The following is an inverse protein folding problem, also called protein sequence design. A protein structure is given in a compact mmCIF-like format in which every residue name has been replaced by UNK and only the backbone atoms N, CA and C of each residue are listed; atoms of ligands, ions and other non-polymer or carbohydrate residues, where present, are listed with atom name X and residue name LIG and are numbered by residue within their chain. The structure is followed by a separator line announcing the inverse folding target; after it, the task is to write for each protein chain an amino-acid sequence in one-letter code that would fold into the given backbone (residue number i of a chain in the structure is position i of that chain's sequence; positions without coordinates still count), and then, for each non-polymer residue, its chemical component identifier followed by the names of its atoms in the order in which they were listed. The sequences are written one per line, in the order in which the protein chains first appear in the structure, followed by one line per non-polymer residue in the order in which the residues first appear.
data_IF_035395731931
#
_entry.id   IF_035395731931
#
_cell.length_a   1.000
_cell.length_b   1.000
_cell.length_c   1.000
_cell.angle_alpha   90.00
_cell.angle_beta   90.00
_cell.angle_gamma   90.00
#
_symmetry.space_group_name_H-M   'P 1'
#
loop_
_entity.id
_entity.type
_entity.pdbx_description
1 polymer ?
#
# COMPACT_ATOMS: atom_id res chain seq x y z
N UNK A 1 19.91 -55.12 -54.49
CA UNK A 1 19.22 -53.96 -54.35
C UNK A 1 18.22 -53.56 -53.38
N UNK A 2 17.13 -54.91 -52.57
CA UNK A 2 16.27 -53.91 -51.85
C UNK A 2 16.53 -53.32 -50.65
N UNK A 3 17.66 -53.17 -50.03
CA UNK A 3 18.71 -52.89 -49.30
C UNK A 3 18.64 -51.08 -49.86
N UNK A 4 19.32 -50.58 -50.81
CA UNK A 4 19.63 -49.31 -51.22
C UNK A 4 18.01 -49.02 -51.57
N UNK A 5 16.92 -49.68 -52.10
CA UNK A 5 15.45 -49.35 -52.27
C UNK A 5 15.16 -48.97 -51.12
N UNK A 6 15.23 -49.49 -49.51
CA UNK A 6 14.81 -49.17 -48.37
C UNK A 6 15.59 -47.59 -48.36
N UNK A 7 16.90 -47.12 -48.04
CA UNK A 7 17.49 -46.12 -48.01
C UNK A 7 17.27 -45.17 -48.47
N UNK A 8 17.13 -45.34 -49.79
CA UNK A 8 16.63 -44.04 -50.63
C UNK A 8 15.18 -43.09 -50.23
N UNK A 9 14.45 -44.76 -49.83
CA UNK A 9 12.79 -44.17 -49.20
C UNK A 9 12.97 -43.34 -47.65
N UNK A 10 13.94 -43.94 -47.00
CA UNK A 10 13.73 -43.57 -45.61
C UNK A 10 14.15 -41.63 -46.03
N UNK A 11 15.76 -41.98 -46.81
CA UNK A 11 16.30 -40.34 -47.07
C UNK A 11 15.00 -39.52 -47.77
N UNK A 12 13.82 -39.90 -48.68
CA UNK A 12 12.92 -38.86 -49.40
C UNK A 12 11.90 -38.67 -48.43
N UNK A 13 11.95 -39.42 -47.37
CA UNK A 13 10.91 -39.29 -46.20
C UNK A 13 11.47 -38.39 -45.55
N UNK A 14 12.51 -38.61 -44.67
CA UNK A 14 12.87 -37.41 -43.71
C UNK A 14 13.27 -35.56 -45.07
N UNK A 15 13.39 -36.00 -45.92
CA UNK A 15 13.34 -34.63 -46.57
C UNK A 15 12.36 -33.77 -46.51
N UNK A 16 10.84 -34.79 -46.72
CA UNK A 16 9.40 -33.83 -47.03
C UNK A 16 9.05 -33.63 -45.24
N UNK A 17 9.68 -33.12 -43.93
CA UNK A 17 9.38 -33.21 -42.93
C UNK A 17 10.24 -31.64 -42.85
N UNK A 18 10.63 -31.41 -43.26
CA UNK A 18 11.73 -30.15 -43.19
C UNK A 18 10.88 -28.70 -43.93
N UNK A 19 9.91 -28.78 -44.88
CA UNK A 19 9.78 -28.41 -45.49
C UNK A 19 8.33 -27.53 -44.60
N UNK A 20 7.55 -27.59 -43.35
CA UNK A 20 6.63 -27.69 -42.64
C UNK A 20 6.44 -25.85 -41.86
N UNK A 21 7.36 -25.04 -42.03
CA UNK A 21 7.03 -23.85 -41.11
C UNK A 21 7.94 -22.92 -42.32
N UNK A 22 7.10 -22.58 -43.09
CA UNK A 22 6.77 -20.79 -44.08
C UNK A 22 6.00 -20.93 -43.05
N UNK A 23 6.31 -19.66 -42.00
CA UNK A 23 5.58 -18.90 -41.58
C UNK A 23 5.14 -17.53 -42.46
N UNK A 24 4.01 -17.51 -42.36
CA UNK A 24 3.39 -16.09 -43.58
C UNK A 24 4.27 -14.89 -42.75
N UNK A 25 4.82 -14.11 -43.32
CA UNK A 25 5.66 -13.14 -43.01
C UNK A 25 4.72 -12.14 -42.59
N UNK A 26 4.51 -11.68 -41.11
CA UNK A 26 4.06 -10.83 -40.29
C UNK A 26 3.35 -9.51 -40.68
N UNK A 27 2.43 -9.17 -41.28
CA UNK A 27 2.72 -7.57 -41.79
C UNK A 27 3.38 -7.10 -41.10
N UNK A 28 3.97 -5.98 -41.66
CA UNK A 28 5.02 -4.88 -40.80
C UNK A 28 3.81 -3.69 -40.47
N UNK A 29 2.52 -3.83 -40.26
CA UNK A 29 1.70 -3.12 -39.70
C UNK A 29 1.39 -3.88 -38.12
N UNK A 30 1.49 -3.36 -37.32
CA UNK A 30 0.97 -4.05 -35.64
C UNK A 30 -0.36 -3.98 -35.63
N UNK A 31 -0.87 -5.57 -35.82
CA UNK A 31 -2.75 -5.05 -35.58
C UNK A 31 -2.79 -4.30 -34.11
N UNK A 32 -1.52 -4.31 -33.02
CA UNK A 32 -1.76 -3.42 -31.80
C UNK A 32 -1.81 -1.74 -32.46
N UNK A 33 -2.65 -1.41 -32.17
CA UNK A 33 -2.76 -0.09 -32.37
C UNK A 33 -2.67 0.59 -30.91
N UNK A 34 -1.84 1.52 -30.47
CA UNK A 34 -1.69 1.88 -29.19
C UNK A 34 -2.94 2.81 -29.21
N UNK A 35 -4.07 2.59 -28.31
CA UNK A 35 -5.09 3.24 -27.91
C UNK A 35 -4.62 4.80 -27.53
N UNK A 36 -4.82 5.72 -28.53
CA UNK A 36 -4.89 7.38 -27.88
C UNK A 36 -5.19 7.37 -26.73
N UNK A 37 -5.06 6.93 -25.34
CA UNK A 37 -5.85 7.15 -24.25
C UNK A 37 -5.89 8.70 -24.31
N UNK A 38 -6.80 9.17 -24.03
CA UNK A 38 -7.49 10.69 -24.09
C UNK A 38 -6.99 11.18 -22.77
N UNK A 39 -5.86 12.20 -22.64
CA UNK A 39 -5.42 12.22 -21.05
C UNK A 39 -6.34 13.25 -20.93
N UNK A 40 -6.37 13.19 -19.40
CA UNK A 40 -7.97 14.06 -18.58
C UNK A 40 -7.03 15.32 -18.16
N UNK A 41 -7.56 16.12 -17.53
CA UNK A 41 -6.90 17.35 -16.90
C UNK A 41 -6.35 16.34 -15.31
N UNK A 42 -6.67 15.21 -15.27
CA UNK A 42 -6.51 14.97 -13.95
C UNK A 42 -5.20 13.79 -14.21
N UNK A 43 -5.18 13.19 -15.17
CA UNK A 43 -4.06 12.41 -15.52
C UNK A 43 -2.51 13.76 -15.99
N UNK A 44 -2.96 14.82 -16.35
CA UNK A 44 -2.12 16.16 -16.60
C UNK A 44 -1.61 16.51 -15.23
N UNK A 45 -2.29 16.17 -13.98
CA UNK A 45 -2.18 16.83 -12.59
C UNK A 45 -1.48 15.76 -12.17
N UNK A 46 -1.70 14.44 -12.56
CA UNK A 46 -0.91 13.22 -11.73
C UNK A 46 0.46 12.86 -12.40
N UNK A 47 0.81 13.27 -13.80
CA UNK A 47 1.82 13.51 -14.66
C UNK A 47 2.73 14.44 -13.55
N UNK A 48 2.27 15.79 -13.30
CA UNK A 48 2.70 16.78 -12.89
C UNK A 48 3.46 16.63 -11.07
N UNK A 49 2.50 15.90 -10.81
CA UNK A 49 2.44 16.22 -8.94
C UNK A 49 2.78 14.75 -8.33
N UNK A 50 3.42 13.94 -9.32
CA UNK A 50 3.38 12.30 -8.88
C UNK A 50 4.48 11.36 -9.80
N UNK A 51 4.34 11.47 -10.86
CA UNK A 51 5.55 11.08 -11.78
C UNK A 51 6.17 11.59 -11.54
N UNK A 52 6.67 12.87 -12.14
CA UNK A 52 7.69 13.48 -12.83
C UNK A 52 8.32 13.86 -10.99
N UNK A 53 7.60 14.23 -9.97
CA UNK A 53 8.65 14.47 -8.94
C UNK A 53 8.93 13.46 -8.22
N UNK A 54 8.03 12.03 -8.06
CA UNK A 54 8.94 10.90 -7.71
C UNK A 54 8.31 9.60 -8.48
N UNK A 55 8.22 9.58 -9.62
CA UNK A 55 8.39 8.38 -9.97
C UNK A 55 7.31 7.12 -9.82
N UNK A 56 6.04 7.80 -9.25
CA UNK A 56 5.15 7.22 -8.64
C UNK A 56 4.30 7.32 -9.43
N UNK A 57 3.00 6.16 -10.09
CA UNK A 57 1.87 5.84 -10.63
C UNK A 57 0.82 5.79 -9.84
N UNK A 58 -0.40 6.80 -9.89
CA UNK A 58 -1.08 6.59 -9.30
C UNK A 58 -2.65 6.35 -10.26
N UNK A 59 -2.68 4.41 -10.07
CA UNK A 59 -4.24 4.64 -10.87
C UNK A 59 -5.22 4.71 -10.66
N UNK A 60 -5.78 5.44 -11.06
CA UNK A 60 -7.55 5.40 -10.83
C UNK A 60 -8.23 5.15 -11.62
N UNK A 61 -8.08 4.38 -12.88
CA UNK A 61 -8.99 3.55 -13.85
C UNK A 61 -8.74 2.06 -13.63
N UNK A 62 -10.12 1.69 -13.52
CA UNK A 62 -9.81 -0.30 -13.46
C UNK A 62 -9.09 -0.32 -13.77
N UNK A 63 -7.77 -1.62 -13.79
CA UNK A 63 -6.89 -2.33 -14.43
C UNK A 63 -7.48 -3.80 -13.72
N UNK A 64 -7.76 -4.78 -14.82
CA UNK A 64 -8.24 -5.85 -14.43
C UNK A 64 -6.96 -6.39 -13.87
N UNK A 65 -5.61 -6.05 -14.74
CA UNK A 65 -4.41 -7.00 -14.17
C UNK A 65 -3.97 -6.53 -12.68
N UNK A 66 -4.09 -5.24 -12.29
CA UNK A 66 -3.44 -4.98 -11.01
C UNK A 66 -4.94 -5.22 -9.94
N UNK A 67 -6.07 -5.95 -10.75
CA UNK A 67 -7.42 -6.42 -9.69
C UNK A 67 -7.48 -7.47 -9.24
N UNK A 68 -7.57 -8.02 -7.91
CA UNK A 68 -7.54 -9.13 -7.62
C UNK A 68 -8.71 -9.68 -8.14
N UNK A 69 -8.87 -10.82 -8.67
CA UNK A 69 -10.69 -11.13 -9.12
C UNK A 69 -11.06 -12.02 -8.26
N UNK A 70 -10.57 -12.31 -6.91
CA UNK A 70 -10.99 -13.23 -5.57
C UNK A 70 -12.55 -12.11 -5.36
N UNK A 71 -12.43 -10.85 -5.07
CA UNK A 71 -13.27 -10.08 -4.67
C UNK A 71 -13.99 -9.46 -5.99
N UNK A 72 -15.16 -9.15 -5.61
CA UNK A 72 -16.16 -8.08 -6.45
C UNK A 72 -15.60 -6.51 -5.96
N UNK A 73 -15.25 -6.02 -6.73
CA UNK A 73 -14.66 -4.39 -6.82
C UNK A 73 -15.47 -3.69 -8.68
N UNK A 74 -15.11 -2.34 -7.90
CA UNK A 74 -15.90 -1.37 -9.00
C UNK A 74 -14.65 -0.20 -9.24
N UNK A 75 -14.45 -0.14 -10.65
CA UNK A 75 -13.89 1.36 -10.92
C UNK A 75 -14.18 2.60 -10.23
N UNK A 76 -12.64 3.14 -9.40
CA UNK A 76 -12.99 4.32 -8.72
C UNK A 76 -13.82 5.52 -9.34
N UNK A 77 -14.59 6.52 -8.74
CA UNK A 77 -15.16 7.98 -9.14
C UNK A 77 -14.05 8.61 -9.41
N UNK A 78 -14.26 9.53 -10.54
CA UNK A 78 -13.13 10.12 -11.06
C UNK A 78 -12.96 11.41 -10.36
N UNK A 79 -13.94 11.76 -9.11
CA UNK A 79 -13.99 13.00 -8.73
C UNK A 79 -13.58 12.87 -7.28
N UNK A 80 -13.44 11.90 -7.12
CA UNK A 80 -13.64 10.70 -5.10
C UNK A 80 -11.82 10.52 -5.77
N UNK A 81 -11.54 9.92 -6.92
CA UNK A 81 -10.13 10.08 -6.96
C UNK A 81 -9.60 10.81 -7.25
N UNK A 82 -9.96 12.01 -7.63
CA UNK A 82 -8.70 13.81 -7.45
C UNK A 82 -8.69 13.71 -6.12
N UNK A 83 -9.64 13.95 -4.92
CA UNK A 83 -9.87 13.80 -3.82
C UNK A 83 -8.53 12.81 -3.37
N UNK A 84 -8.99 11.42 -3.06
CA UNK A 84 -8.02 10.81 -2.93
C UNK A 84 -6.49 11.08 -2.79
N UNK A 85 -6.11 11.45 -4.07
CA UNK A 85 -4.66 11.65 -4.63
C UNK A 85 -4.13 12.90 -3.70
N UNK A 86 -5.37 13.61 -4.06
CA UNK A 86 -5.37 14.91 -3.40
C UNK A 86 -4.66 14.68 -1.97
N UNK A 87 -5.55 14.22 -1.26
CA UNK A 87 -5.32 13.66 0.52
C UNK A 87 -4.00 13.04 0.39
N UNK A 88 -3.85 11.87 -0.20
CA UNK A 88 -2.59 11.36 -0.44
C UNK A 88 -1.31 11.74 -0.53
N UNK A 89 -0.95 12.67 -1.63
CA UNK A 89 -0.07 13.40 -2.00
C UNK A 89 0.44 14.07 -0.55
N UNK A 90 -0.40 15.10 -0.10
CA UNK A 90 -0.59 15.78 1.23
C UNK A 90 -0.21 15.86 2.72
N UNK A 91 -1.25 14.56 2.52
CA UNK A 91 -1.01 13.68 4.05
C UNK A 91 0.14 12.75 4.18
N UNK A 92 0.50 12.01 3.40
CA UNK A 92 1.49 10.88 3.49
C UNK A 92 2.50 11.85 2.68
N UNK A 93 2.46 11.92 1.52
CA UNK A 93 3.93 11.61 0.52
C UNK A 93 4.84 13.36 0.92
N UNK A 94 4.37 13.96 1.07
CA UNK A 94 5.07 15.75 1.02
C UNK A 94 5.31 15.40 3.25
N UNK A 95 4.30 14.55 3.64
CA UNK A 95 4.84 14.71 5.59
C UNK A 95 6.34 14.25 5.29
N UNK A 96 6.24 13.02 4.32
CA UNK A 96 8.25 12.07 4.87
C UNK A 96 8.81 13.08 3.37
N UNK A 97 8.70 13.86 2.84
CA UNK A 97 9.05 14.91 2.31
C UNK A 97 9.46 15.85 3.17
N UNK A 98 9.22 16.55 4.00
CA UNK A 98 9.11 17.43 5.35
C UNK A 98 10.20 17.04 6.09
N UNK A 99 9.92 15.59 6.34
CA UNK A 99 10.81 14.70 8.07
C UNK A 99 11.85 14.26 7.57
N UNK A 100 12.11 13.14 6.10
CA UNK A 100 13.12 12.78 5.82
C UNK A 100 13.57 13.23 4.81
N UNK A 101 13.38 14.20 4.03
CA UNK A 101 13.41 14.41 2.51
C UNK A 101 12.99 13.77 1.42
N UNK A 102 12.81 14.98 0.25
CA UNK A 102 12.41 14.52 -0.70
C UNK A 102 13.36 12.94 -1.85
N UNK A 103 14.43 12.97 -1.19
CA UNK A 103 15.16 12.04 -1.85
C UNK A 103 14.99 10.33 -0.84
N UNK A 104 13.91 10.45 0.24
CA UNK A 104 13.67 9.41 0.88
C UNK A 104 12.73 9.06 0.13
N UNK A 105 11.75 9.99 0.35
CA UNK A 105 10.32 9.59 -0.47
C UNK A 105 10.49 8.72 -1.82
N UNK A 106 11.75 9.45 -2.68
CA UNK A 106 11.69 9.14 -4.07
C UNK A 106 12.55 7.83 -4.25
N UNK A 107 13.07 7.88 -3.15
CA UNK A 107 13.75 6.40 -3.41
C UNK A 107 13.32 4.44 -2.80
N UNK A 108 11.87 5.24 -1.78
CA UNK A 108 11.83 4.43 -0.83
C UNK A 108 10.15 4.08 -1.17
N UNK A 109 9.20 5.54 -1.26
CA UNK A 109 7.69 5.52 -1.29
C UNK A 109 7.38 4.40 -2.39
N UNK A 110 6.08 3.67 -2.12
CA UNK A 110 5.57 3.15 -3.36
C UNK A 110 6.05 3.54 -4.37
N UNK A 111 5.79 2.95 -5.98
CA UNK A 111 5.94 3.54 -7.16
C UNK A 111 4.59 3.55 -7.58
N UNK A 112 3.72 2.15 -6.80
CA UNK A 112 2.28 2.41 -7.71
C UNK A 112 1.29 2.57 -6.81
N UNK A 113 0.21 3.24 -6.32
CA UNK A 113 -0.68 3.58 -5.79
C UNK A 113 -2.32 3.19 -6.61
N UNK A 114 -2.41 2.06 -6.20
CA UNK A 114 -4.00 1.75 -6.91
C UNK A 114 -4.98 1.73 -6.26
N UNK A 115 -5.90 2.80 -7.14
CA UNK A 115 -7.39 3.17 -6.39
C UNK A 115 -8.89 2.14 -6.84
N UNK A 116 -9.24 1.40 -5.73
CA UNK A 116 -10.35 1.08 -6.48
C UNK A 116 -11.66 1.19 -5.86
N UNK A 117 -12.81 1.49 -6.70
CA UNK A 117 -14.01 2.26 -5.86
C UNK A 117 -14.63 1.67 -4.33
N UNK A 118 -14.59 0.15 -4.11
CA UNK A 118 -15.33 -0.44 -3.57
C UNK A 118 -14.45 -0.59 -2.07
N UNK A 119 -14.33 -1.57 -1.26
CA UNK A 119 -13.74 -2.17 -0.25
C UNK A 119 -13.96 -3.40 -0.38
N UNK A 120 -13.06 -4.20 -0.03
CA UNK A 120 -13.02 -6.02 -0.37
C UNK A 120 -13.30 -6.52 1.01
N UNK A 121 -14.21 -7.60 1.28
CA UNK A 121 -14.19 -8.33 2.71
C UNK A 121 -14.07 -9.64 2.31
N UNK A 122 -12.81 -10.11 3.19
CA UNK A 122 -12.61 -11.21 3.53
C UNK A 122 -13.99 -12.39 3.95
N UNK A 123 -13.51 -13.51 3.76
CA UNK A 123 -14.90 -14.48 4.61
C UNK A 123 -15.18 -14.66 6.11
N UNK A 124 -14.59 -14.14 7.05
CA UNK A 124 -14.52 -13.68 8.30
C UNK A 124 -15.23 -11.96 8.47
N UNK A 125 -15.61 -11.57 7.09
CA UNK A 125 -16.21 -9.89 7.57
C UNK A 125 -14.93 -9.16 7.96
N UNK A 126 -13.82 -9.44 7.71
CA UNK A 126 -12.81 -8.37 7.67
C UNK A 126 -13.27 -7.56 6.16
N UNK A 127 -12.58 -6.16 6.66
CA UNK A 127 -12.41 -5.17 5.22
C UNK A 127 -10.78 -5.43 5.25
N UNK A 128 -10.78 -5.40 3.86
CA UNK A 128 -9.39 -5.04 3.46
C UNK A 128 -9.20 -3.78 3.19
N UNK A 129 -8.31 -2.57 3.73
CA UNK A 129 -8.25 -1.56 3.64
C UNK A 129 -7.76 -0.93 1.92
N UNK A 130 -6.39 -1.94 2.49
CA UNK A 130 -5.35 -1.85 1.39
C UNK A 130 -4.41 -3.18 1.49
N UNK A 131 -3.71 -3.44 0.85
CA UNK A 131 -2.57 -4.54 0.66
C UNK A 131 -1.17 -3.68 0.28
N UNK A 132 0.46 -4.07 0.32
CA UNK A 132 1.37 -3.86 0.02
C UNK A 132 1.78 -4.92 -0.87
N UNK A 133 1.78 -4.93 -2.13
CA UNK A 133 2.43 -6.37 -2.60
C UNK A 133 3.42 -5.89 -3.34
N UNK A 134 4.29 -6.61 -2.99
CA UNK A 134 5.65 -6.92 -3.75
C UNK A 134 6.64 -5.56 -3.58
N UNK A 135 6.60 -5.17 -2.35
CA UNK A 135 7.23 -3.87 -1.71
C UNK A 135 6.98 -2.72 -2.67
N UNK A 136 6.46 -2.72 -4.01
CA UNK A 136 6.16 -1.23 -4.85
C UNK A 136 4.57 -1.18 -4.94
N UNK A 137 3.68 -1.50 -4.73
CA UNK A 137 2.24 -0.69 -4.88
C UNK A 137 1.41 -1.28 -3.51
N UNK A 138 0.96 -0.01 -3.49
CA UNK A 138 0.12 -0.11 -2.62
C UNK A 138 -1.83 -0.16 -3.44
N UNK A 139 -2.35 -0.56 -2.63
CA UNK A 139 -3.80 -1.09 -3.15
C UNK A 139 -4.79 -0.33 -1.91
N UNK A 140 -5.73 0.56 -2.75
CA UNK A 140 -6.28 1.79 -1.97
C UNK A 140 -8.09 1.09 -2.08
N UNK A 141 -8.86 0.78 -1.29
CA UNK A 141 -10.05 0.39 -1.37
C UNK A 141 -10.98 1.50 -1.22
N UNK A 142 -12.28 1.12 -1.81
CA UNK A 142 -13.29 2.03 -0.91
C UNK A 142 -13.14 3.73 -1.59
N UNK A 143 -12.09 3.95 -2.44
CA UNK A 143 -12.49 5.62 -2.87
C UNK A 143 -13.83 6.10 -3.29
N UNK A 144 -14.86 5.76 -3.63
CA UNK A 144 -16.29 5.90 -3.66
C UNK A 144 -17.07 5.98 -2.11
N UNK A 145 -16.43 5.73 -1.49
CA UNK A 145 -16.84 6.02 -0.27
C UNK A 145 -16.04 7.16 0.71
N UNK A 146 -15.15 7.90 0.32
CA UNK A 146 -14.22 9.09 0.45
C UNK A 146 -15.19 10.29 1.43
N UNK A 147 -16.19 10.62 0.28
CA UNK A 147 -16.93 11.27 0.74
C UNK A 147 -17.79 11.66 2.17
N UNK A 148 -17.72 9.93 2.53
CA UNK A 148 -18.06 9.95 3.98
C UNK A 148 -17.23 10.32 5.00
N UNK A 149 -16.42 9.92 4.44
CA UNK A 149 -15.49 9.91 5.38
C UNK A 149 -14.45 11.53 5.90
N UNK A 150 -14.47 12.26 4.55
CA UNK A 150 -13.63 13.59 4.99
C UNK A 150 -14.32 14.71 5.95
N UNK A 151 -15.11 14.48 6.82
CA UNK A 151 -15.79 15.20 8.06
C UNK A 151 -14.82 14.75 9.15
N UNK A 152 -13.97 13.67 9.28
CA UNK A 152 -13.50 13.11 10.26
C UNK A 152 -11.72 12.73 10.38
N UNK A 153 -11.15 13.20 11.07
CA UNK A 153 -9.91 12.34 10.85
C UNK A 153 -9.78 11.13 11.08
N UNK A 154 -10.17 10.61 12.32
CA UNK A 154 -10.45 9.38 12.78
C UNK A 154 -10.81 8.38 11.53
N UNK A 155 -12.00 8.74 10.97
CA UNK A 155 -12.48 8.23 9.58
C UNK A 155 -11.29 8.11 8.38
N UNK A 156 -10.80 9.03 8.38
CA UNK A 156 -9.90 9.40 6.89
C UNK A 156 -8.68 8.27 7.20
N UNK A 157 -7.86 8.51 8.81
CA UNK A 157 -7.15 7.44 9.19
C UNK A 157 -7.74 5.91 9.55
N UNK A 158 -9.05 5.46 9.97
CA UNK A 158 -9.52 4.24 10.03
C UNK A 158 -9.46 3.62 8.34
N UNK A 159 -9.87 4.61 7.43
CA UNK A 159 -10.41 3.88 6.14
C UNK A 159 -9.24 4.23 4.90
N UNK A 160 -8.49 4.62 5.34
CA UNK A 160 -7.30 5.20 4.34
C UNK A 160 -5.91 5.71 4.60
N UNK A 161 -5.57 6.54 5.62
CA UNK A 161 -4.21 6.90 6.17
C UNK A 161 -3.35 6.22 6.49
N UNK A 162 -3.92 5.57 7.62
CA UNK A 162 -3.17 4.53 8.23
C UNK A 162 -3.09 3.25 7.68
N UNK A 163 -3.44 3.03 7.05
CA UNK A 163 -2.93 2.09 5.81
C UNK A 163 -1.89 2.37 4.71
N UNK A 164 -2.01 3.33 4.46
CA UNK A 164 -0.60 3.85 3.86
C UNK A 164 1.03 3.74 4.36
N UNK A 165 0.71 4.17 5.76
CA UNK A 165 1.71 3.83 6.25
C UNK A 165 2.31 2.80 7.34
N UNK A 166 0.89 1.68 7.01
CA UNK A 166 1.04 0.44 7.61
C UNK A 166 1.88 -0.52 6.64
N UNK A 167 1.31 -0.62 5.23
CA UNK A 167 2.26 -0.95 4.03
C UNK A 167 3.88 -0.15 3.79
N UNK A 168 3.56 1.37 3.95
CA UNK A 168 4.70 1.62 4.00
C UNK A 168 5.92 0.99 4.76
N UNK A 169 5.78 0.79 6.00
CA UNK A 169 6.00 0.34 6.78
C UNK A 169 6.60 -1.23 6.38
N UNK A 170 6.29 -1.83 5.94
CA UNK A 170 6.45 -3.05 5.36
C UNK A 170 7.65 -3.13 4.23
N UNK A 171 7.27 -2.31 3.36
CA UNK A 171 8.17 -1.87 2.18
C UNK A 171 9.79 -1.31 3.00
N UNK A 172 9.83 -0.08 4.01
CA UNK A 172 10.83 -0.06 4.60
C UNK A 172 11.29 -1.51 5.42
N UNK A 173 10.68 -2.34 5.71
CA UNK A 173 11.28 -3.48 6.52
C UNK A 173 11.99 -4.40 5.84
N UNK A 174 11.56 -4.91 4.71
CA UNK A 174 12.15 -5.18 3.36
C UNK A 174 12.94 -5.15 2.74
N UNK A 175 13.62 -3.63 2.89
CA UNK A 175 14.80 -3.21 2.43
C UNK A 175 15.78 -3.36 3.40
N UNK A 176 15.01 -2.95 4.77
CA UNK A 176 16.80 -2.75 5.75
C UNK A 176 15.57 -3.41 7.18
N UNK A 177 15.39 -4.84 7.32
CA UNK A 177 15.43 -5.92 8.57
C UNK A 177 14.97 -4.43 9.75
N UNK A 178 14.37 -5.14 10.49
CA UNK A 178 14.20 -4.15 11.38
C UNK A 178 14.69 -5.32 12.92
N UNK A 179 14.83 -4.65 14.11
CA UNK A 179 15.74 -6.09 14.93
C UNK A 179 14.72 -7.30 15.79
N UNK A 180 15.26 -8.27 15.78
CA UNK A 180 14.43 -9.59 16.06
C UNK A 180 14.43 -9.28 17.54
N UNK A 181 15.01 -8.47 18.11
CA UNK A 181 14.70 -7.96 19.57
C UNK A 181 13.22 -7.50 19.63
N UNK A 182 12.28 -6.80 18.74
CA UNK A 182 11.21 -6.84 19.07
C UNK A 182 10.11 -8.01 18.79
N UNK A 183 10.14 -9.03 17.83
CA UNK A 183 9.32 -9.99 18.59
C UNK A 183 9.71 -10.41 19.43
N UNK A 184 10.94 -10.70 20.50
CA UNK A 184 10.47 -11.49 21.70
C UNK A 184 9.76 -10.54 22.80
N UNK A 185 9.43 -9.31 22.58
CA UNK A 185 8.78 -8.68 23.78
C UNK A 185 7.28 -9.41 23.78
N UNK A 186 7.03 -10.12 22.83
CA UNK A 186 5.64 -10.94 22.85
C UNK A 186 5.21 -11.92 22.17
N UNK A 187 6.46 -12.30 21.58
CA UNK A 187 7.03 -13.26 20.54
C UNK A 187 6.38 -14.72 20.84
N UNK A 188 5.34 -15.10 22.59
CA UNK A 188 4.88 -16.29 22.25
C UNK A 188 3.49 -16.26 22.23
N UNK A 189 2.93 -14.91 21.83
CA UNK A 189 1.51 -14.67 22.03
C UNK A 189 0.72 -14.32 20.82
N UNK A 190 1.64 -14.25 19.64
CA UNK A 190 0.94 -13.57 18.39
C UNK A 190 -0.06 -15.19 18.26
N UNK A 191 -1.24 -14.09 17.87
CA UNK A 191 -2.80 -15.29 17.91
C UNK A 191 -3.08 -15.64 16.10
N UNK A 192 -2.17 -15.38 15.21
CA UNK A 192 -1.76 -15.63 13.67
C UNK A 192 -3.80 -15.63 13.54
N UNK A 193 -4.26 -15.95 12.67
CA UNK A 193 -5.62 -15.78 11.77
C UNK A 193 -6.36 -15.43 13.06
N UNK A 194 -6.42 -16.16 14.43
CA UNK A 194 -7.30 -16.04 15.52
C UNK A 194 -7.25 -14.56 16.15
N UNK A 195 -6.87 -13.47 15.64
CA UNK A 195 -6.70 -11.62 15.72
C UNK A 195 -8.44 -11.57 16.03
N UNK A 196 -9.15 -11.88 14.51
CA UNK A 196 -10.21 -11.44 14.35
C UNK A 196 -11.01 -12.31 15.06
N UNK A 197 -11.25 -13.30 15.85
CA UNK A 197 -12.29 -13.79 16.74
C UNK A 197 -12.68 -12.84 18.00
N UNK A 198 -13.56 -13.14 18.31
CA UNK A 198 -14.24 -12.68 19.41
C UNK A 198 -13.15 -12.80 20.70
N UNK A 199 -12.64 -13.65 21.22
CA UNK A 199 -11.27 -13.42 21.99
C UNK A 199 -10.42 -13.11 21.94
N UNK A 200 -9.65 -13.02 20.42
CA UNK A 200 -8.57 -11.88 19.67
C UNK A 200 -8.56 -10.56 19.68
N UNK A 201 -10.00 -10.32 19.14
CA UNK A 201 -10.68 -8.85 18.79
C UNK A 201 -10.44 -8.36 20.47
N UNK A 202 -10.50 -9.05 21.56
CA UNK A 202 -10.61 -8.31 22.80
C UNK A 202 -9.50 -8.18 23.78
N UNK A 203 -9.29 -7.17 24.69
CA UNK A 203 -8.17 -7.11 25.31
C UNK A 203 -6.88 -7.07 25.14
N UNK A 204 -6.48 -6.64 23.40
CA UNK A 204 -5.41 -6.85 23.33
C UNK A 204 -4.33 -5.85 23.50
N UNK A 205 -4.61 -4.48 24.32
CA UNK A 205 -4.06 -3.38 25.04
C UNK A 205 -3.13 -3.85 25.75
N UNK A 206 -4.02 -4.95 26.43
CA UNK A 206 -3.31 -5.56 27.91
C UNK A 206 -2.46 -6.86 27.88
N UNK A 207 -2.82 -7.34 26.70
CA UNK A 207 -1.69 -8.22 25.98
C UNK A 207 -0.32 -7.67 25.65
N UNK A 208 -0.47 -6.27 25.37
CA UNK A 208 0.54 -5.44 24.68
C UNK A 208 0.94 -5.57 23.28
N UNK A 209 -0.30 -5.07 22.40
CA UNK A 209 -1.12 -5.14 21.37
C UNK A 209 -1.31 -3.53 21.26
N UNK A 210 -1.31 -2.89 20.14
CA UNK A 210 -1.60 -1.73 19.66
C UNK A 210 -3.30 -1.39 19.24
N UNK A 211 -3.47 -3.12 18.83
CA UNK A 211 -4.66 -3.18 17.81
C UNK A 211 -4.97 -4.80 18.19
N UNK A 212 -6.20 -5.18 17.67
CA UNK A 212 -6.48 -6.13 17.32
C UNK A 212 -5.37 -6.95 16.35
N UNK A 213 -5.06 -6.35 15.20
CA UNK A 213 -4.26 -6.80 14.17
C UNK A 213 -3.24 -6.99 14.52
N UNK A 214 -2.70 -6.55 15.44
CA UNK A 214 -0.71 -6.19 15.33
C UNK A 214 -0.83 -7.80 16.79
N UNK A 215 -1.29 -8.72 16.72
CA UNK A 215 -1.73 -9.60 17.19
C UNK A 215 -1.57 -11.15 16.47
N UNK A 216 -1.56 -10.26 14.92
CA UNK A 216 -1.31 -11.71 13.85
C UNK A 216 0.10 -12.31 13.94
N UNK A 217 1.35 -11.64 13.66
CA UNK A 217 2.53 -11.77 13.57
C UNK A 217 3.36 -10.26 13.98
N UNK A 218 4.54 -10.69 14.00
CA UNK A 218 5.54 -9.33 14.88
C UNK A 218 5.49 -8.52 13.03
N UNK A 219 5.42 -9.04 11.73
CA UNK A 219 5.96 -8.06 10.98
C UNK A 219 4.55 -6.52 11.04
N UNK A 220 2.97 -7.52 11.49
CA UNK A 220 1.87 -6.44 11.27
C UNK A 220 2.12 -5.73 12.77
N UNK A 221 2.61 -5.74 13.77
CA UNK A 221 2.65 -5.60 14.69
C UNK A 221 3.56 -4.21 14.40
N UNK A 222 5.04 -4.71 14.20
CA UNK A 222 6.01 -3.32 14.01
C UNK A 222 5.07 -2.24 13.02
N UNK A 223 4.42 -2.76 12.07
CA UNK A 223 3.80 -1.73 10.92
C UNK A 223 2.54 -1.14 11.52
N UNK A 224 1.78 -1.81 12.50
CA UNK A 224 0.57 -1.05 13.22
C UNK A 224 0.97 -0.19 14.30
N UNK A 225 2.32 -0.54 15.41
CA UNK A 225 2.95 0.80 15.92
C UNK A 225 3.39 1.87 15.27
N UNK A 226 4.02 1.85 14.24
CA UNK A 226 3.88 2.92 13.90
C UNK A 226 2.71 3.50 13.23
N UNK A 227 1.93 3.00 12.23
CA UNK A 227 0.79 4.07 11.44
C UNK A 227 0.04 4.50 12.74
N UNK A 228 -0.32 3.72 13.25
CA UNK A 228 -1.08 3.91 14.80
C UNK A 228 -0.47 5.04 15.47
N UNK A 229 0.44 5.05 15.41
CA UNK A 229 1.54 6.28 16.27
C UNK A 229 1.26 7.43 15.83
N UNK A 230 1.59 7.38 14.17
CA UNK A 230 1.66 9.07 13.24
C UNK A 230 0.53 9.10 13.18
N UNK A 231 -0.67 8.68 13.03
CA UNK A 231 -1.80 8.90 12.90
C UNK A 231 -2.76 8.98 14.11
N UNK A 232 -2.27 9.24 14.91
CA UNK A 232 -3.37 9.60 16.23
C UNK A 232 -2.49 10.77 17.43
N UNK A 233 -2.97 11.60 16.87
CA UNK A 233 -2.44 12.60 18.81
C UNK A 233 -1.90 11.26 19.83
N UNK A 234 -0.99 12.50 20.59
CA UNK A 234 -0.38 12.00 21.98
C UNK A 234 -1.56 11.43 22.96
N UNK A 235 -2.41 12.49 22.69
CA UNK A 235 -3.73 12.18 23.61
C UNK A 235 -4.55 10.76 23.91
N UNK A 236 -4.50 11.00 22.53
CA UNK A 236 -4.82 9.42 21.96
C UNK A 236 -4.43 8.12 22.61
N UNK A 237 -3.14 8.63 22.50
CA UNK A 237 -1.91 7.58 22.48
C UNK A 237 -1.70 7.02 24.27
N UNK A 238 -1.75 8.38 25.17
CA UNK A 238 -1.75 8.46 26.58
C UNK A 238 -2.77 7.55 26.90
N UNK A 239 -4.63 7.72 26.33
CA UNK A 239 -5.59 7.02 26.68
C UNK A 239 -4.98 5.64 26.69
N UNK A 240 -4.94 5.33 25.27
CA UNK A 240 -4.33 3.57 25.08
C UNK A 240 -3.91 3.28 25.98
N UNK A 241 -2.73 4.14 26.12
CA UNK A 241 -1.44 3.44 27.86
C UNK A 241 -2.17 3.00 28.92
N UNK A 242 -3.25 4.09 29.28
CA UNK A 242 -4.20 4.14 30.38
C UNK A 242 -4.70 2.99 30.35
N UNK A 243 -6.04 2.58 29.52
CA UNK A 243 -6.45 1.56 28.92
C UNK A 243 -5.66 0.06 28.79
N UNK A 244 -4.34 0.23 28.44
CA UNK A 244 -3.35 -0.78 28.80
C UNK A 244 -3.28 -1.62 29.83
N UNK A 245 -2.98 -0.64 30.92
CA UNK A 245 -2.76 -0.63 32.31
C UNK A 245 -1.13 -0.99 32.24
N UNK A 246 -0.37 -1.13 33.45
CA UNK A 246 1.27 -1.16 33.33
C UNK A 246 1.60 -2.10 32.65
N UNK A 247 1.50 -3.18 32.69
CA UNK A 247 2.32 -4.66 31.86
C UNK A 247 1.91 -4.17 30.58
N UNK A 248 0.58 -3.97 30.06
CA UNK A 248 0.31 -3.70 28.45
C UNK A 248 1.03 -2.53 28.11
N UNK A 249 1.27 -1.38 28.65
CA UNK A 249 1.48 0.01 28.12
C UNK A 249 3.24 -0.52 28.25
N UNK A 250 3.89 -1.00 29.18
CA UNK A 250 5.11 -1.58 29.22
C UNK A 250 5.67 -1.77 28.05
N UNK A 251 5.03 -3.17 27.59
CA UNK A 251 5.23 -4.05 26.73
C UNK A 251 4.70 -2.52 25.08
N UNK A 252 3.95 -2.52 25.10
CA UNK A 252 3.69 -1.06 24.13
C UNK A 252 4.36 -0.39 23.65
N UNK A 253 4.96 0.21 24.59
CA UNK A 253 6.09 1.27 25.33
C UNK A 253 7.90 0.98 24.57
N UNK A 254 7.82 -0.68 25.16
CA UNK A 254 9.42 -0.87 24.30
C UNK A 254 9.28 -1.07 23.03
N UNK A 255 8.01 -1.94 22.39
CA UNK A 255 7.69 -1.84 21.28
C UNK A 255 7.65 -0.49 20.60
N UNK A 256 7.74 0.05 20.88
CA UNK A 256 7.47 1.77 20.24
C UNK A 256 8.61 2.35 20.07
N UNK A 257 9.62 2.44 21.20
CA UNK A 257 10.81 2.53 21.38
C UNK A 257 11.99 1.71 20.45
N UNK A 258 11.78 0.60 19.90
CA UNK A 258 12.37 -0.40 18.62
C UNK A 258 11.87 1.00 17.76
N UNK A 259 10.62 0.89 17.36
CA UNK A 259 10.17 1.53 16.27
C UNK A 259 11.00 2.58 16.13
N UNK A 260 11.06 3.63 17.43
CA UNK A 260 11.74 5.27 16.78
C UNK A 260 13.03 4.73 16.65
N UNK A 261 13.60 4.09 17.30
CA UNK A 261 15.06 4.01 17.38
C UNK A 261 15.68 3.76 15.20
N UNK A 262 15.02 2.61 15.16
CA UNK A 262 14.91 1.58 13.86
C UNK A 262 14.71 3.20 13.21
N UNK A 263 13.24 3.78 13.10
CA UNK A 263 13.02 4.60 12.09
C UNK A 263 14.19 5.59 12.05
N UNK A 264 14.71 5.95 13.27
CA UNK A 264 16.08 7.69 13.14
C UNK A 264 16.79 6.85 12.96
N UNK A 265 17.35 5.47 13.20
CA UNK A 265 18.84 5.26 12.98
C UNK A 265 19.16 4.57 11.33
N UNK A 266 18.19 3.65 10.65
CA UNK A 266 18.07 3.01 9.64
C UNK A 266 17.37 4.79 8.47
N UNK A 267 16.52 5.05 9.02
CA UNK A 267 15.87 5.85 7.61
C UNK A 267 15.91 7.17 7.71
N UNK A 268 16.63 7.55 8.99
CA UNK A 268 16.92 9.02 9.46
C UNK A 268 15.45 10.02 9.61
N UNK A 269 14.11 9.25 9.96
CA UNK A 269 13.04 9.77 10.29
C UNK A 269 12.77 9.63 11.51
N UNK A 270 12.54 10.64 11.70
CA UNK A 270 11.99 11.48 13.69
C UNK A 270 10.47 11.23 13.61
N UNK A 271 9.20 9.80 14.27
CA UNK A 271 8.51 9.80 13.73
C UNK A 271 7.41 10.70 14.79
N UNK A 272 7.82 11.37 15.69
CA UNK A 272 7.34 12.43 16.67
C UNK A 272 7.24 13.74 16.23
N UNK A 273 7.95 14.41 15.06
CA UNK A 273 8.36 14.84 14.05
C UNK A 273 7.20 14.57 12.63
N UNK A 274 7.20 13.61 12.55
CA UNK A 274 6.57 12.90 11.28
C UNK A 274 4.78 12.98 12.05
N UNK A 275 4.57 12.42 13.02
CA UNK A 275 3.03 12.45 13.87
C UNK A 275 2.96 13.82 13.55
N UNK A 276 3.49 14.99 14.08
CA UNK A 276 2.80 16.27 14.32
C UNK A 276 2.58 16.63 12.90
N UNK A 277 3.75 16.54 12.14
CA UNK A 277 3.20 16.86 10.92
C UNK A 277 1.74 16.56 9.90
N UNK A 278 1.78 15.27 10.34
CA UNK A 278 0.93 14.42 9.62
C UNK A 278 -0.61 14.95 10.35
N UNK A 279 -0.63 15.27 11.56
CA UNK A 279 -1.80 15.64 12.10
C UNK A 279 -2.30 17.15 11.42
N UNK A 280 -1.03 17.88 11.52
CA UNK A 280 -0.91 19.32 11.07
C UNK A 280 -1.82 19.08 9.84
N UNK A 281 -1.13 18.65 8.43
CA UNK A 281 -1.82 18.39 7.37
C UNK A 281 -3.71 17.74 7.60
N UNK A 282 -3.27 17.10 8.19
CA UNK A 282 -4.91 16.00 8.34
C UNK A 282 -5.93 17.15 8.62
N UNK A 283 -5.26 17.98 9.61
CA UNK A 283 -6.47 19.26 10.15
C UNK A 283 -6.56 20.03 9.09
N UNK A 284 -5.43 21.06 8.07
CA UNK A 284 -5.96 21.82 6.97
C UNK A 284 -7.22 21.00 6.19
N UNK A 285 -6.95 19.65 6.07
CA UNK A 285 -8.03 18.96 4.74
C UNK A 285 -9.15 18.96 5.51
N UNK A 286 -9.39 18.88 7.12
CA UNK A 286 -11.04 19.14 7.38
C UNK A 286 -11.11 20.23 7.81
N UNK A 287 -10.60 21.21 8.12
CA UNK A 287 -10.86 22.85 7.75
C UNK A 287 -11.00 23.53 6.71
N UNK A 288 -10.75 23.00 5.80
CA UNK A 288 -10.90 23.30 4.41
C UNK A 288 -9.51 24.03 3.65
N UNK A 289 -8.49 24.38 4.44
CA UNK A 289 -7.05 25.12 4.06
C UNK A 289 -6.88 24.59 2.76
N UNK A 290 -6.74 23.44 2.36
CA UNK A 290 -6.45 22.59 1.34
C UNK A 290 -7.62 22.05 0.16
N UNK A 291 -7.08 22.85 -1.19
CA UNK A 291 -8.26 22.10 -2.19
C UNK A 291 -7.97 20.77 -2.28
N UNK A 292 -9.15 20.18 -2.78
CA UNK A 292 -8.57 18.56 -3.01
C UNK A 292 -9.50 17.93 -4.18
N UNK A 293 -9.55 19.46 -4.91
CA UNK A 293 -9.76 19.33 -6.18
C UNK A 293 -9.26 20.19 -7.51
N UNK A 294 -8.19 21.21 -6.83
CA UNK A 294 -7.69 21.96 -8.21
C UNK A 294 -6.27 21.17 -8.77
N UNK A 295 -7.16 20.94 -9.87
CA UNK A 295 -6.05 20.68 -10.73
C UNK A 295 -5.44 20.97 -11.91
N UNK A 296 -5.23 22.53 -11.21
CA UNK A 296 -4.06 23.77 -12.01
C UNK A 296 -2.28 22.77 -11.68
N UNK A 297 -2.04 23.45 -13.14
CA UNK A 297 -0.67 22.80 -13.18
C UNK A 297 0.26 23.97 -13.80
N UNK A 298 1.10 24.53 -12.65
CA UNK A 298 1.80 25.91 -12.06
C UNK A 298 3.21 25.29 -12.63
#
# INVERSE_FOLDING_TARGET
MKKYLLNIFLFAATGLTISSCTEAKLSSESVIKPEEKKQTPFDKWLQVNYVEPYNIEFIWRYDDKETDHNYYNIPADYNAAIKLAHIVKYTCIEAYDRVAGINFTRQYFPKMLYATGEFEYNNNNTMILGTAEGGKKIYLAGTNNLDKFLGSIDDLNTFYLKTIHHEFMHILNQTKPYDTAYDLITGTTYLSDDWSTSTGASGYLKRGYISAYSQKEGREDIAEILSTYVTNPKSWWDAKMTEAGTEGATLIQKKLDIVRSYMKTEWNVDIDELRDEILRRENNIINGSVSLTDLSIN
#
